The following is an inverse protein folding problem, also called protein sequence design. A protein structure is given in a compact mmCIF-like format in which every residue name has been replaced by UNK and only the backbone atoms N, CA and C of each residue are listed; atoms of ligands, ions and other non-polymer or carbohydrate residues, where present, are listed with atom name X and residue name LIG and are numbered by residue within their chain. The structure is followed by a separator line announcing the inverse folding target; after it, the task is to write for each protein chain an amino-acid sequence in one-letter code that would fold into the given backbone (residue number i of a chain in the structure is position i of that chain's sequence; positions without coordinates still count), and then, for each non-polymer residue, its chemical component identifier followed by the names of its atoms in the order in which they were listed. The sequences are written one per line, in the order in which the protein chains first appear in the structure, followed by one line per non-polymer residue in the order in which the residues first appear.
data_IF_947329517690
#
_entry.id   IF_947329517690
#
_cell.length_a   1.000
_cell.length_b   1.000
_cell.length_c   1.000
_cell.angle_alpha   90.00
_cell.angle_beta   90.00
_cell.angle_gamma   90.00
#
_symmetry.space_group_name_H-M   'P 1'
#
loop_
_entity.id
_entity.type
_entity.pdbx_description
1 polymer ?
#
# COMPACT_ATOMS: atom_id res chain seq x y z
N UNK A 1 10.94 -4.64 7.31
CA UNK A 1 9.75 -3.99 7.80
C UNK A 1 8.69 -4.85 7.82
N UNK A 2 7.78 -4.90 9.04
CA UNK A 2 6.38 -5.76 8.95
C UNK A 2 5.22 -4.33 8.45
N UNK A 3 4.85 -4.52 7.73
CA UNK A 3 3.87 -4.30 7.59
C UNK A 3 2.60 -5.13 7.91
N UNK A 4 1.48 -4.65 8.69
CA UNK A 4 0.85 -5.86 9.80
C UNK A 4 -0.82 -5.31 8.61
N UNK A 5 -1.33 -6.48 8.03
CA UNK A 5 -2.58 -6.11 6.98
C UNK A 5 -3.68 -6.05 8.17
N UNK A 6 -4.34 -5.41 8.04
CA UNK A 6 -5.90 -5.42 8.52
C UNK A 6 -7.24 -5.41 7.95
N UNK A 7 -8.05 -5.29 9.03
CA UNK A 7 -9.38 -5.30 7.62
C UNK A 7 -9.48 -4.03 7.29
N UNK A 8 -9.86 -4.14 6.08
CA UNK A 8 -10.57 -2.60 5.22
C UNK A 8 -10.88 -3.18 4.38
N UNK A 9 -12.05 -1.93 3.80
CA UNK A 9 -13.24 -1.86 3.24
C UNK A 9 -13.08 -0.88 1.80
N UNK A 10 -13.60 -1.75 0.63
CA UNK A 10 -13.44 -1.13 -0.46
C UNK A 10 -14.22 0.71 -0.43
N UNK A 11 -14.11 1.63 -1.04
CA UNK A 11 -14.83 2.96 -1.72
C UNK A 11 -15.52 2.29 -2.15
N UNK A 12 -16.93 2.96 -2.04
CA UNK A 12 -18.50 2.70 -3.07
C UNK A 12 -18.24 4.25 -4.10
N UNK A 13 -17.45 4.90 -3.54
CA UNK A 13 -17.87 6.10 -4.60
C UNK A 13 -16.66 6.90 -5.51
N UNK A 14 -16.67 7.37 -6.02
CA UNK A 14 -15.30 7.79 -6.92
C UNK A 14 -14.03 6.89 -7.24
N UNK A 15 -14.74 5.82 -8.09
CA UNK A 15 -13.33 4.44 -8.27
C UNK A 15 -13.31 4.96 -8.92
N UNK A 16 -11.96 4.75 -9.46
CA UNK A 16 -11.16 4.89 -11.16
C UNK A 16 -10.90 3.84 -11.99
N UNK A 17 -10.70 3.05 -10.79
CA UNK A 17 -10.24 1.52 -11.43
C UNK A 17 -10.41 0.40 -10.13
N UNK A 18 -10.78 -1.34 -10.51
CA UNK A 18 -10.49 -2.01 -9.84
C UNK A 18 -10.05 -3.09 -10.76
N UNK A 19 -8.92 -3.85 -9.94
CA UNK A 19 -7.93 -4.97 -10.75
C UNK A 19 -8.56 -6.32 -9.82
N UNK A 20 -8.66 -7.32 -10.34
CA UNK A 20 -9.18 -8.28 -9.68
C UNK A 20 -7.83 -9.34 -9.64
N UNK A 21 -7.44 -9.98 -9.34
CA UNK A 21 -6.10 -10.75 -8.82
C UNK A 21 -4.32 -10.42 -9.18
N UNK A 22 -4.84 -9.36 -8.16
CA UNK A 22 -3.53 -8.44 -8.51
C UNK A 22 -2.89 -8.73 -6.92
N UNK A 23 -1.34 -8.87 -7.58
CA UNK A 23 -0.34 -9.55 -6.49
C UNK A 23 0.67 -8.29 -5.45
N UNK A 24 0.11 -8.75 -4.16
CA UNK A 24 0.79 -7.68 -3.86
C UNK A 24 2.20 -7.77 -2.71
N UNK A 25 3.02 -6.86 -2.91
CA UNK A 25 4.46 -7.06 -2.28
C UNK A 25 4.83 -6.12 -1.41
N UNK A 26 5.13 -6.49 0.02
CA UNK A 26 6.12 -5.40 0.36
C UNK A 26 7.38 -5.41 0.58
N UNK A 27 8.33 -4.49 0.12
CA UNK A 27 9.88 -4.75 -0.62
C UNK A 27 9.39 -6.22 -1.12
N UNK A 28 10.67 -6.97 -0.31
CA UNK A 28 10.36 -8.34 -1.30
C UNK A 28 9.56 -9.38 -0.41
N UNK A 29 8.40 -8.90 0.70
CA UNK A 29 7.55 -10.17 1.26
C UNK A 29 6.14 -10.23 0.38
N UNK A 30 5.89 -11.57 -0.64
CA UNK A 30 4.93 -11.36 -0.93
C UNK A 30 3.59 -11.71 0.40
N UNK A 31 2.62 -10.69 0.29
CA UNK A 31 1.49 -10.14 0.86
C UNK A 31 0.18 -11.39 0.53
N UNK A 32 0.05 -11.88 -0.48
CA UNK A 32 -0.83 -12.50 -1.44
C UNK A 32 -1.81 -11.81 -2.33
N UNK A 33 -2.98 -12.71 -3.15
CA UNK A 33 -3.40 -12.22 -4.23
C UNK A 33 -4.88 -11.73 -4.08
N UNK A 34 -5.38 -10.13 -4.32
CA UNK A 34 -6.35 -9.58 -3.70
C UNK A 34 -7.05 -8.85 -5.08
N UNK A 35 -7.51 -7.47 -4.21
CA UNK A 35 -8.31 -6.74 -5.18
C UNK A 35 -7.82 -5.40 -4.81
N UNK A 36 -7.27 -4.96 -5.63
CA UNK A 36 -7.00 -3.56 -5.76
C UNK A 36 -8.56 -2.71 -6.42
N UNK A 37 -8.45 -1.44 -5.55
CA UNK A 37 -8.74 -0.21 -6.13
C UNK A 37 -8.31 0.54 -5.95
N UNK A 38 -8.30 1.48 -6.97
CA UNK A 38 -8.19 3.04 -6.92
C UNK A 38 -9.26 3.95 -6.74
N UNK A 39 -9.77 4.54 -6.00
CA UNK A 39 -10.48 5.49 -6.25
C UNK A 39 -9.72 6.98 -6.15
N UNK A 40 -10.37 8.06 -6.02
CA UNK A 40 -10.47 9.88 -5.71
C UNK A 40 -9.68 9.97 -4.10
N UNK A 41 -10.36 8.84 -3.21
CA UNK A 41 -10.13 9.26 -1.68
C UNK A 41 -8.69 8.57 -0.95
N UNK A 42 -8.66 7.27 -2.19
CA UNK A 42 -7.61 6.36 -1.58
C UNK A 42 -7.13 5.01 -2.28
N UNK A 43 -6.06 4.36 -2.46
CA UNK A 43 -5.61 3.32 -2.78
C UNK A 43 -5.96 2.38 -1.93
N UNK A 44 -6.72 1.12 -1.98
CA UNK A 44 -6.96 0.23 -1.01
C UNK A 44 -6.91 -1.24 -1.82
N UNK A 45 -6.12 -1.95 -1.24
CA UNK A 45 -5.53 -3.02 -1.72
C UNK A 45 -6.28 -4.42 -0.81
N UNK A 46 -7.12 -5.40 -0.88
CA UNK A 46 -7.52 -6.41 0.02
C UNK A 46 -7.47 -7.88 -0.60
N UNK A 47 -7.40 -9.04 0.36
CA UNK A 47 -7.15 -10.33 -0.07
C UNK A 47 -9.09 -10.65 -0.07
N UNK A 48 -9.55 -11.81 -0.44
CA UNK A 48 -10.66 -12.06 -0.24
C UNK A 48 -11.87 -12.39 0.92
N UNK A 49 -10.44 -12.45 2.11
CA UNK A 49 -10.79 -12.73 4.02
C UNK A 49 -11.11 -11.11 4.59
N UNK A 50 -10.63 -9.98 3.58
CA UNK A 50 -11.14 -8.62 3.68
C UNK A 50 -9.16 -7.83 4.49
N UNK A 51 -8.47 -9.00 4.51
CA UNK A 51 -7.24 -7.90 5.19
C UNK A 51 -6.91 -7.64 3.93
N UNK A 52 -5.89 -6.26 4.17
CA UNK A 52 -5.74 -5.81 3.31
C UNK A 52 -4.79 -4.30 3.75
N UNK A 53 -4.69 -3.31 3.27
CA UNK A 53 -3.94 -2.12 3.12
C UNK A 53 -5.29 -1.00 2.79
N UNK A 54 -5.27 0.28 3.21
CA UNK A 54 -5.48 1.46 2.56
C UNK A 54 -4.36 2.74 2.94
N UNK A 55 -4.56 3.35 1.74
CA UNK A 55 -3.29 4.30 1.79
C UNK A 55 -3.63 5.45 0.70
N UNK A 56 -4.02 6.63 2.07
CA UNK A 56 -5.08 8.16 1.53
C UNK A 56 -3.65 8.81 0.63
N UNK A 57 -4.02 9.30 -0.58
CA UNK A 57 -3.08 10.01 -1.28
C UNK A 57 -1.92 10.79 -0.70
N UNK A 58 -2.24 11.73 0.64
CA UNK A 58 -0.99 12.78 1.24
C UNK A 58 -0.33 11.80 1.60
N UNK A 59 -0.36 10.22 2.17
CA UNK A 59 0.42 9.64 2.12
C UNK A 59 1.67 9.11 1.81
N UNK A 60 1.18 9.47 -0.45
CA UNK A 60 1.99 8.50 -1.05
C UNK A 60 3.03 9.89 -1.26
N UNK A 61 4.29 8.95 -1.20
CA UNK A 61 6.03 10.11 -1.48
C UNK A 61 6.39 9.93 -3.11
N UNK A 62 5.65 8.62 -3.54
CA UNK A 62 5.55 8.06 -4.70
C UNK A 62 5.03 6.89 -5.25
N UNK A 63 4.36 7.39 -6.67
CA UNK A 63 3.89 6.00 -7.21
C UNK A 63 4.48 6.37 -8.92
N UNK A 64 4.56 4.80 -9.15
CA UNK A 64 5.05 4.89 -10.64
C UNK A 64 4.48 3.66 -11.01
N UNK A 65 4.23 3.59 -12.64
CA UNK A 65 4.15 2.55 -13.12
C UNK A 65 5.92 1.82 -13.85
N UNK A 66 6.12 0.41 -13.52
CA UNK A 66 7.66 -0.24 -13.67
C UNK A 66 7.33 -1.57 -14.83
N UNK A 67 7.24 -1.08 -16.27
CA UNK A 67 7.27 -1.96 -17.06
C UNK A 67 8.55 -3.04 -17.94
N UNK A 68 9.08 -2.75 -16.98
CA UNK A 68 10.23 -4.01 -17.04
C UNK A 68 11.57 -3.94 -15.82
N UNK A 69 10.96 -5.37 -15.16
CA UNK A 69 11.95 -5.53 -13.76
C UNK A 69 12.36 -6.78 -14.12
N UNK A 70 13.43 -7.45 -14.18
CA UNK A 70 13.84 -9.19 -14.00
C UNK A 70 12.85 -9.65 -13.10
N UNK A 71 13.15 -9.02 -11.80
CA UNK A 71 12.60 -9.69 -10.64
C UNK A 71 11.14 -9.42 -10.69
N UNK A 72 10.08 -8.56 -11.69
CA UNK A 72 8.72 -8.87 -11.83
C UNK A 72 8.83 -8.51 -13.43
N UNK A 73 8.43 -9.62 -14.13
CA UNK A 73 8.89 -9.33 -15.89
C UNK A 73 7.23 -8.21 -16.42
N UNK A 74 6.18 -8.29 -15.53
CA UNK A 74 5.15 -7.83 -15.80
C UNK A 74 5.02 -6.84 -15.20
N UNK A 75 4.79 -5.80 -16.03
CA UNK A 75 3.95 -4.62 -15.71
C UNK A 75 3.28 -4.49 -14.32
N UNK A 76 4.25 -3.48 -13.11
CA UNK A 76 3.65 -3.56 -12.14
C UNK A 76 3.48 -1.69 -11.60
N UNK A 77 2.80 -1.67 -10.63
CA UNK A 77 2.15 -0.02 -9.96
C UNK A 77 3.75 -0.73 -8.83
N UNK A 78 4.20 0.71 -8.68
CA UNK A 78 5.33 1.07 -7.08
C UNK A 78 4.88 2.09 -6.24
N UNK A 79 4.50 2.08 -5.36
CA UNK A 79 3.83 3.00 -4.25
C UNK A 79 5.15 3.48 -3.41
N UNK A 80 5.50 4.46 -2.62
CA UNK A 80 6.16 4.31 -1.41
C UNK A 80 5.09 5.10 -0.50
N UNK A 81 5.18 4.68 0.96
CA UNK A 81 4.49 5.99 1.98
C UNK A 81 5.44 6.20 2.47
N UNK A 82 5.28 7.21 2.99
CA UNK A 82 5.59 8.22 3.89
C UNK A 82 5.64 7.23 5.65
N UNK A 83 6.41 7.19 6.21
CA UNK A 83 6.57 6.91 7.98
C UNK A 83 5.84 8.05 8.14
N UNK A 84 5.24 7.13 9.59
CA UNK A 84 4.48 7.86 10.97
C UNK A 84 6.16 8.12 11.57
N UNK A 85 6.40 9.13 11.59
CA UNK A 85 7.59 9.30 12.48
C UNK A 85 6.91 8.74 13.90
N UNK A 86 7.53 7.88 14.11
CA UNK A 86 7.74 7.13 15.47
C UNK A 86 8.43 8.19 16.51
N UNK A 87 7.56 8.67 17.63
CA UNK A 87 7.87 9.65 18.40
C UNK A 87 8.96 9.00 18.77
N UNK A 88 9.92 10.24 18.37
CA UNK A 88 11.25 10.28 19.37
C UNK A 88 11.09 10.69 20.97
N UNK A 89 11.26 10.13 21.44
CA UNK A 89 11.27 9.91 23.16
C UNK A 89 12.01 11.08 22.85
N UNK A 90 12.00 12.19 23.11
CA UNK A 90 13.31 13.05 23.63
C UNK A 90 13.56 13.49 25.17
N UNK A 91 14.50 12.08 25.35
CA UNK A 91 14.62 12.33 26.98
C UNK A 91 15.50 13.32 26.67
N UNK A 92 14.96 14.47 27.20
CA UNK A 92 15.99 15.45 27.69
C UNK A 92 16.40 15.88 29.21
N UNK A 93 18.00 14.54 28.70
CA UNK A 93 19.04 14.68 29.83
C UNK A 93 19.78 16.34 30.11
N UNK A 94 18.82 17.15 30.78
CA UNK A 94 19.37 18.23 30.98
C UNK A 94 20.86 18.04 32.30
N UNK A 95 21.89 17.88 32.19
CA UNK A 95 22.84 18.16 33.39
C UNK A 95 23.55 19.36 33.56
#
# INVERSE_FOLDING_TARGET
MSMQLVQVTFPTENIRQQLSSVKAYLEEDYLGEGTLCIAESQLVWAKPSGDGFSIEYPSLTMHGIVSYDPKYPNEHLVVMVEKPKDDEVITNNRK
#
